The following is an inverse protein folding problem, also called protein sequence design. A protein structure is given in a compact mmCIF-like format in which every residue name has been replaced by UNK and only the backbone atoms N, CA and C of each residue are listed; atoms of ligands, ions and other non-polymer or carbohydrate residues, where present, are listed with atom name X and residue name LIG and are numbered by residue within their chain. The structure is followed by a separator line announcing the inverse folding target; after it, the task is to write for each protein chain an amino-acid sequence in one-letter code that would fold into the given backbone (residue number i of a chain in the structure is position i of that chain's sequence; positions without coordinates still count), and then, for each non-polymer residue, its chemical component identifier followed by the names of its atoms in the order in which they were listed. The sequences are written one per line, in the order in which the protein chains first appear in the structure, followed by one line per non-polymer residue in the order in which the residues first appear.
data_IF_890713318906
#
_entry.id   IF_890713318906
#
_cell.length_a   1.000
_cell.length_b   1.000
_cell.length_c   1.000
_cell.angle_alpha   90.00
_cell.angle_beta   90.00
_cell.angle_gamma   90.00
#
_symmetry.space_group_name_H-M   'P 1'
#
loop_
_entity.id
_entity.type
_entity.pdbx_description
1 polymer ?
#
# COMPACT_ATOMS: atom_id res chain seq x y z
N UNK A 1 -41.44 -15.61 -3.37
CA UNK A 1 -41.43 -15.63 -4.70
C UNK A 1 -41.41 -14.87 -4.99
N UNK A 2 -40.54 -14.47 -5.91
CA UNK A 2 -40.32 -12.74 -6.51
C UNK A 2 -39.35 -11.76 -5.46
N UNK A 3 -38.30 -11.28 -5.43
CA UNK A 3 -37.52 -10.74 -5.02
C UNK A 3 -36.20 -10.66 -6.39
N UNK A 4 -36.17 -9.54 -6.33
CA UNK A 4 -35.51 -8.86 -7.71
C UNK A 4 -34.10 -9.15 -7.90
N UNK A 5 -33.84 -10.17 -8.70
CA UNK A 5 -32.44 -10.47 -8.89
C UNK A 5 -31.52 -8.65 -9.37
N UNK A 6 -31.02 -8.33 -8.85
CA UNK A 6 -30.80 -7.27 -9.69
C UNK A 6 -29.31 -7.61 -10.30
N UNK A 7 -29.26 -7.83 -11.62
CA UNK A 7 -27.92 -8.40 -12.67
C UNK A 7 -27.01 -7.07 -12.72
N UNK A 8 -25.64 -6.95 -11.92
CA UNK A 8 -24.87 -5.92 -12.15
C UNK A 8 -24.14 -6.72 -13.65
N UNK A 9 -24.30 -5.55 -14.52
CA UNK A 9 -23.59 -5.98 -16.00
C UNK A 9 -21.73 -5.28 -16.07
N UNK A 10 -21.09 -5.74 -16.04
CA UNK A 10 -19.75 -5.60 -15.98
C UNK A 10 -19.52 -4.78 -17.37
N UNK A 11 -18.88 -4.02 -17.57
CA UNK A 11 -18.10 -3.35 -19.42
C UNK A 11 -17.56 -4.43 -20.09
N UNK A 12 -17.53 -5.53 -19.64
CA UNK A 12 -16.62 -6.97 -20.44
C UNK A 12 -17.91 -7.80 -20.73
N UNK A 13 -19.71 -7.59 -20.49
CA UNK A 13 -19.94 -8.64 -20.62
C UNK A 13 -20.75 -9.48 -19.45
N UNK A 14 -19.87 -9.43 -18.51
CA UNK A 14 -20.40 -10.80 -17.50
C UNK A 14 -21.19 -10.45 -16.78
N UNK A 15 -22.24 -11.47 -16.35
CA UNK A 15 -22.70 -11.29 -15.33
C UNK A 15 -23.18 -12.37 -14.24
N UNK A 16 -22.77 -11.48 -13.06
CA UNK A 16 -22.43 -12.48 -12.07
C UNK A 16 -23.39 -12.97 -11.19
N UNK A 17 -23.90 -13.90 -10.73
CA UNK A 17 -25.16 -14.53 -10.26
C UNK A 17 -24.93 -14.34 -8.79
N UNK A 18 -25.16 -13.44 -7.88
CA UNK A 18 -25.00 -13.73 -6.43
C UNK A 18 -25.42 -14.53 -5.74
N UNK A 19 -24.96 -15.68 -5.50
CA UNK A 19 -24.87 -16.22 -4.75
C UNK A 19 -24.30 -16.13 -3.53
N UNK A 20 -24.63 -15.95 -2.25
CA UNK A 20 -24.44 -15.79 -1.12
C UNK A 20 -23.44 -15.62 -0.42
N UNK A 21 -22.34 -16.18 -0.92
CA UNK A 21 -20.78 -16.22 -0.61
C UNK A 21 -20.27 -15.07 -2.01
N UNK A 22 -19.90 -13.87 -1.95
CA UNK A 22 -19.11 -13.06 -2.26
C UNK A 22 -18.52 -12.87 -0.85
N UNK A 23 -17.87 -14.23 -0.78
CA UNK A 23 -16.55 -14.18 0.37
C UNK A 23 -15.25 -13.14 -0.32
N UNK A 24 -15.11 -12.29 0.81
CA UNK A 24 -14.53 -11.21 0.03
C UNK A 24 -13.48 -11.80 0.14
N UNK A 25 -12.63 -11.26 -1.24
CA UNK A 25 -11.62 -11.51 -1.53
C UNK A 25 -10.31 -10.45 -1.15
N UNK A 26 -9.66 -11.27 -0.31
CA UNK A 26 -8.35 -10.40 -0.12
C UNK A 26 -8.00 -9.73 -0.97
N UNK A 27 -8.14 -8.30 -0.91
CA UNK A 27 -7.28 -7.45 -2.19
C UNK A 27 -5.80 -7.08 -1.95
N UNK A 28 -5.03 -7.64 -2.77
CA UNK A 28 -3.92 -6.81 -2.74
C UNK A 28 -3.24 -5.52 -3.14
N UNK A 29 -3.52 -4.37 -2.44
CA UNK A 29 -2.99 -3.11 -2.93
C UNK A 29 -1.86 -2.85 -2.82
N UNK A 30 -0.92 -2.54 -4.31
CA UNK A 30 0.76 -2.15 -3.64
C UNK A 30 0.53 -0.60 -4.14
N UNK A 31 0.74 0.46 -2.98
CA UNK A 31 0.47 1.75 -2.68
C UNK A 31 1.77 1.98 -2.79
N UNK A 32 2.24 2.46 -4.21
CA UNK A 32 3.99 3.70 -4.26
C UNK A 32 4.12 4.09 -4.18
N UNK A 33 5.51 4.60 -4.21
CA UNK A 33 5.79 5.37 -3.56
C UNK A 33 5.63 6.74 -4.37
N UNK A 34 5.44 6.84 -5.55
CA UNK A 34 4.53 8.30 -6.36
C UNK A 34 3.32 8.81 -5.61
N UNK A 35 2.41 8.21 -4.74
CA UNK A 35 1.44 7.92 -4.94
C UNK A 35 0.61 9.13 -4.36
N UNK A 36 -0.09 10.19 -4.48
CA UNK A 36 0.09 11.84 -3.99
C UNK A 36 0.04 11.55 -2.79
N UNK A 37 -0.89 10.57 -2.17
CA UNK A 37 -1.12 10.88 -0.49
C UNK A 37 0.15 10.23 0.33
N UNK A 38 1.38 9.77 -0.28
CA UNK A 38 2.36 9.27 -0.02
C UNK A 38 3.04 10.85 0.66
N UNK A 39 3.22 10.90 2.22
CA UNK A 39 3.83 12.11 2.30
C UNK A 39 5.77 11.42 2.29
N UNK A 40 6.02 11.36 1.81
CA UNK A 40 7.38 11.34 1.21
C UNK A 40 8.05 10.03 0.29
N UNK A 41 8.84 9.18 0.55
CA UNK A 41 8.81 8.27 -0.30
C UNK A 41 8.46 6.77 0.29
N UNK A 42 7.66 6.18 0.50
CA UNK A 42 7.00 5.00 0.91
C UNK A 42 6.01 4.27 0.05
N UNK A 43 6.37 2.57 0.36
CA UNK A 43 5.65 1.97 -0.62
C UNK A 43 5.23 1.06 0.43
N UNK A 44 3.72 0.61 0.24
CA UNK A 44 2.98 0.02 1.23
C UNK A 44 2.46 -1.43 0.20
N UNK A 45 2.26 -2.11 0.70
CA UNK A 45 1.72 -3.36 -0.05
C UNK A 45 0.57 -4.00 0.91
N UNK A 46 -0.64 -3.55 0.76
CA UNK A 46 -1.55 -3.67 1.70
C UNK A 46 -2.50 -4.64 1.31
N UNK A 47 -2.90 -5.55 1.88
CA UNK A 47 -4.15 -6.41 1.72
C UNK A 47 -4.95 -5.87 2.80
N UNK A 48 -6.51 -5.69 1.55
CA UNK A 48 -7.89 -5.23 2.04
C UNK A 48 -8.46 -6.12 2.10
N UNK A 49 -9.68 -6.25 3.20
CA UNK A 49 -10.97 -6.87 3.12
C UNK A 49 -12.11 -5.28 3.12
N UNK A 50 -12.45 -5.21 1.90
CA UNK A 50 -13.07 -3.98 1.24
C UNK A 50 -12.62 -2.93 1.67
N UNK A 51 -13.09 -2.13 2.79
CA UNK A 51 -12.81 -1.06 3.57
C UNK A 51 -11.32 -1.05 4.52
N UNK A 52 -11.55 -2.17 4.71
CA UNK A 52 -10.73 -2.57 6.27
C UNK A 52 -9.10 -2.94 6.00
N UNK A 53 -8.37 -2.70 6.36
CA UNK A 53 -6.71 -3.26 6.38
C UNK A 53 -6.60 -4.15 7.20
N UNK A 54 -6.17 -5.71 7.05
CA UNK A 54 -5.82 -6.54 7.46
C UNK A 54 -4.28 -6.50 7.80
N UNK A 55 -3.77 -6.31 6.86
CA UNK A 55 -2.36 -6.36 7.02
C UNK A 55 -1.71 -5.45 5.73
N UNK A 56 -0.82 -4.60 5.97
CA UNK A 56 0.33 -3.74 5.73
C UNK A 56 1.84 -4.45 5.92
N UNK A 57 2.43 -4.09 4.52
CA UNK A 57 3.87 -4.23 4.50
C UNK A 57 4.63 -3.06 4.06
N UNK A 58 5.57 -2.56 5.26
CA UNK A 58 5.69 -0.94 4.61
C UNK A 58 7.13 -1.57 4.20
N UNK A 59 7.77 -0.99 2.95
CA UNK A 59 9.02 -1.27 2.47
C UNK A 59 9.74 -0.04 1.96
N UNK A 60 10.36 0.26 3.00
CA UNK A 60 11.44 1.36 3.68
C UNK A 60 12.24 1.21 3.45
N UNK A 61 13.33 2.13 3.28
CA UNK A 61 14.63 2.47 2.98
C UNK A 61 15.19 3.12 1.13
N UNK A 62 14.06 3.53 0.93
CA UNK A 62 14.19 4.48 -0.45
C UNK A 62 14.81 5.65 -0.22
N UNK A 63 14.93 6.01 1.14
CA UNK A 63 16.07 7.02 1.13
C UNK A 63 17.15 7.00 1.87
N UNK A 64 17.48 5.38 2.12
CA UNK A 64 18.71 5.16 2.87
C UNK A 64 19.97 6.19 2.36
N UNK A 65 20.15 6.77 3.13
CA UNK A 65 21.58 7.83 2.68
C UNK A 65 22.83 7.17 2.94
N UNK A 66 23.02 5.77 4.08
CA UNK A 66 24.24 5.62 4.49
C UNK A 66 24.75 6.51 5.46
N UNK A 67 24.07 7.73 6.39
CA UNK A 67 24.94 8.45 6.89
C UNK A 67 25.39 7.99 8.16
N UNK A 68 25.08 7.14 8.76
CA UNK A 68 25.80 6.42 9.53
C UNK A 68 27.40 5.83 9.50
N UNK A 69 27.47 5.41 7.41
CA UNK A 69 28.78 5.17 7.09
C UNK A 69 29.53 6.49 6.70
N UNK A 70 29.08 7.12 6.34
CA UNK A 70 29.87 8.44 6.02
C UNK A 70 29.86 9.04 7.45
N UNK A 71 29.49 8.67 8.39
CA UNK A 71 29.92 9.42 10.34
C UNK A 71 31.16 9.01 10.28
N UNK A 72 31.69 7.81 9.88
CA UNK A 72 32.85 6.97 10.26
C UNK A 72 33.99 7.74 9.84
N UNK A 73 33.97 8.32 8.44
CA UNK A 73 35.26 9.00 7.76
C UNK A 73 35.39 10.18 8.23
N UNK A 74 34.14 10.96 9.06
CA UNK A 74 34.85 12.31 9.42
C UNK A 74 34.70 12.74 10.90
N UNK A 75 35.43 13.76 11.13
CA UNK A 75 35.32 14.75 12.10
C UNK A 75 33.82 14.64 12.70
N UNK A 76 33.76 14.83 14.62
CA UNK A 76 32.93 14.75 15.72
C UNK A 76 32.20 16.40 14.91
N UNK A 77 33.18 17.09 14.78
CA UNK A 77 32.51 18.67 14.44
C UNK A 77 31.70 18.46 12.94
N UNK A 78 32.21 17.86 12.37
CA UNK A 78 31.57 17.73 10.53
C UNK A 78 30.69 16.71 10.46
N UNK A 79 30.37 15.85 11.60
CA UNK A 79 28.77 15.21 11.28
C UNK A 79 27.98 15.84 11.99
N UNK A 80 27.96 17.45 12.75
CA UNK A 80 26.87 18.13 13.14
C UNK A 80 25.72 18.33 12.42
N UNK A 81 26.23 18.30 10.93
CA UNK A 81 24.88 18.64 9.65
C UNK A 81 23.95 17.51 9.39
N UNK A 82 24.75 16.15 9.60
CA UNK A 82 23.83 15.09 8.73
C UNK A 82 22.82 14.81 10.17
N UNK A 83 22.63 15.00 11.24
CA UNK A 83 22.18 15.03 12.21
C UNK A 83 20.92 16.27 12.46
N UNK A 84 20.49 17.33 11.62
CA UNK A 84 19.57 17.85 11.29
C UNK A 84 18.54 17.10 10.22
#
# INVERSE_FOLDING_TARGET
MDGDIRQNTYDDGSRDLLTGEQRIRNFNINFGPQHPAAHGVLRLVLELDGEVVERCDPHIGLLHRGTEKLMESRTYLQNLPYLD
#
